data_IF_328875994684
#
_entry.id   IF_328875994684
#
_cell.length_a   1.000
_cell.length_b   1.000
_cell.length_c   1.000
_cell.angle_alpha   90.00
_cell.angle_beta   90.00
_cell.angle_gamma   90.00
#
_symmetry.space_group_name_H-M   'P 1'
#
loop_
_entity.id
_entity.type
_entity.pdbx_description
1 polymer ?
#
# COMPACT_ATOMS: atom_id res chain seq x y z
N UNK A 1 14.34 6.15 17.13
CA UNK A 1 13.30 7.07 17.02
C UNK A 1 12.17 6.49 17.66
N UNK A 2 11.85 7.02 18.43
CA UNK A 2 10.76 6.67 19.68
C UNK A 2 8.90 6.98 19.12
N UNK A 3 9.01 7.25 17.74
CA UNK A 3 7.47 7.56 17.50
C UNK A 3 7.37 7.39 15.98
N UNK A 4 7.12 6.33 15.12
CA UNK A 4 6.89 6.77 13.44
C UNK A 4 5.23 6.97 13.07
N UNK A 5 5.14 7.87 12.39
CA UNK A 5 4.14 8.06 12.23
C UNK A 5 3.58 8.19 10.67
N UNK A 6 3.35 7.12 9.51
CA UNK A 6 3.62 7.28 8.34
C UNK A 6 2.55 5.88 7.69
N UNK A 7 2.63 6.56 6.43
CA UNK A 7 1.96 4.81 5.47
C UNK A 7 3.15 4.86 4.35
N UNK A 8 2.38 3.44 3.67
CA UNK A 8 3.53 2.91 2.64
C UNK A 8 3.74 4.13 1.19
N UNK A 9 4.63 4.55 0.87
CA UNK A 9 5.12 4.80 -0.61
C UNK A 9 4.52 4.02 -1.72
N UNK A 10 3.28 4.14 -1.95
CA UNK A 10 2.29 3.27 -3.12
C UNK A 10 2.77 3.13 -4.23
N UNK A 11 3.86 2.38 -4.54
CA UNK A 11 4.23 2.14 -5.85
C UNK A 11 3.69 1.39 -6.94
N UNK A 12 2.37 0.70 -6.28
CA UNK A 12 1.07 -0.14 -6.88
C UNK A 12 0.43 0.52 -7.84
N UNK A 13 0.31 1.14 -8.54
CA UNK A 13 -0.35 2.24 -9.64
C UNK A 13 -0.69 1.26 -10.73
N UNK A 14 -0.07 0.17 -10.94
CA UNK A 14 -0.49 -0.51 -11.84
C UNK A 14 -2.04 -1.80 -11.29
N UNK A 15 -1.92 -1.89 -10.04
CA UNK A 15 -3.56 -2.48 -9.47
C UNK A 15 -3.95 -1.41 -8.62
N UNK A 16 -3.41 -0.46 -7.92
CA UNK A 16 -4.43 1.01 -7.43
C UNK A 16 -4.65 1.99 -8.40
N UNK A 17 -4.53 2.95 -7.65
CA UNK A 17 -4.75 4.72 -8.13
C UNK A 17 -3.35 4.76 -8.78
N UNK A 18 -3.49 5.27 -10.42
CA UNK A 18 -2.44 5.73 -11.15
C UNK A 18 -1.85 7.22 -10.29
N UNK A 19 -1.48 7.33 -9.23
CA UNK A 19 -0.87 9.01 -9.00
C UNK A 19 -0.19 9.76 -9.86
N UNK A 20 1.01 8.68 -10.55
CA UNK A 20 1.51 9.48 -11.90
C UNK A 20 1.09 9.50 -13.30
N UNK A 21 -0.34 9.03 -13.34
CA UNK A 21 -0.83 9.23 -14.55
C UNK A 21 -1.95 10.42 -14.39
N UNK A 22 -2.30 10.26 -12.82
CA UNK A 22 -3.21 11.68 -12.61
C UNK A 22 -2.22 13.22 -12.47
N UNK A 23 -1.78 13.04 -12.36
CA UNK A 23 -0.36 14.07 -11.66
C UNK A 23 -0.15 14.36 -12.99
N UNK A 24 0.37 13.48 -14.24
CA UNK A 24 1.29 13.84 -15.31
C UNK A 24 1.02 15.46 -15.88
N UNK A 25 -0.07 15.66 -16.29
CA UNK A 25 -0.48 16.59 -17.18
C UNK A 25 0.21 17.76 -15.98
N UNK A 26 -0.21 17.92 -14.95
CA UNK A 26 0.13 18.89 -14.27
C UNK A 26 1.62 19.09 -13.68
N UNK A 27 2.48 18.00 -14.11
CA UNK A 27 4.16 18.28 -13.75
C UNK A 27 4.42 18.20 -15.19
N UNK A 28 3.74 17.95 -16.38
CA UNK A 28 4.30 18.43 -17.37
C UNK A 28 4.31 20.17 -17.68
N UNK A 29 3.31 20.40 -17.03
CA UNK A 29 2.70 21.88 -17.30
C UNK A 29 3.68 22.30 -16.33
N UNK A 30 4.58 22.29 -15.15
CA UNK A 30 5.18 22.81 -14.53
C UNK A 30 6.91 22.85 -14.59
N UNK A 31 7.06 21.82 -15.46
CA UNK A 31 8.55 21.67 -15.95
C UNK A 31 9.25 22.67 -16.58
N UNK A 32 10.55 22.58 -15.64
CA UNK A 32 11.62 23.65 -15.67
C UNK A 32 11.21 24.79 -15.03
N UNK A 33 10.17 24.51 -14.21
CA UNK A 33 9.43 26.00 -12.90
C UNK A 33 9.92 25.14 -11.65
N UNK A 34 10.01 23.55 -11.55
CA UNK A 34 9.62 23.00 -9.81
C UNK A 34 11.45 23.39 -9.17
N UNK A 35 11.62 24.14 -8.42
CA UNK A 35 13.11 24.48 -7.64
C UNK A 35 13.69 23.65 -7.44
N UNK A 36 13.17 22.20 -6.65
CA UNK A 36 13.25 21.14 -6.66
C UNK A 36 13.68 20.29 -7.60
N UNK A 37 13.45 20.03 -8.95
CA UNK A 37 13.86 19.37 -9.96
C UNK A 37 12.32 18.80 -10.66
N UNK A 38 12.40 18.71 -12.04
CA UNK A 38 11.38 18.02 -12.45
C UNK A 38 11.10 16.66 -12.10
N UNK A 39 9.48 16.74 -12.19
CA UNK A 39 9.16 15.02 -11.67
C UNK A 39 9.57 14.04 -12.66
N UNK A 40 9.64 12.77 -12.19
CA UNK A 40 10.28 11.78 -12.86
C UNK A 40 9.23 10.62 -12.28
N UNK A 41 8.50 10.50 -13.73
CA UNK A 41 6.96 9.59 -13.67
C UNK A 41 7.32 8.03 -13.48
N UNK A 42 8.83 7.74 -13.41
CA UNK A 42 9.16 6.41 -13.55
C UNK A 42 9.14 5.95 -11.96
N UNK A 43 9.25 7.47 -11.04
CA UNK A 43 9.34 7.07 -9.29
C UNK A 43 8.43 6.00 -9.00
N UNK A 44 7.34 5.33 -9.49
CA UNK A 44 6.26 4.27 -9.18
C UNK A 44 7.40 3.34 -9.32
N UNK A 45 8.16 2.90 -10.30
CA UNK A 45 9.26 1.64 -10.34
C UNK A 45 10.36 1.47 -9.09
N UNK A 46 10.19 2.48 -8.48
CA UNK A 46 11.26 2.90 -6.90
C UNK A 46 10.49 2.62 -5.98
N UNK A 47 9.03 3.05 -6.02
CA UNK A 47 7.95 2.68 -5.18
C UNK A 47 7.93 1.56 -4.55
N UNK A 48 6.61 0.80 -3.48
CA UNK A 48 6.52 -0.75 -2.97
C UNK A 48 5.82 -1.41 -4.44
N UNK A 49 6.34 -2.26 -4.47
CA UNK A 49 5.98 -3.05 -5.52
C UNK A 49 6.07 -2.96 -7.36
N UNK A 50 7.17 -1.72 -7.17
CA UNK A 50 7.48 -1.43 -8.95
C UNK A 50 8.45 -2.02 -9.56
N UNK A 51 9.12 -3.11 -8.38
CA UNK A 51 9.91 -4.18 -9.10
C UNK A 51 9.13 -5.53 -8.83
N UNK A 52 9.22 -6.48 -9.58
CA UNK A 52 8.71 -7.97 -9.08
C UNK A 52 9.64 -8.72 -8.75
N UNK A 53 9.50 -9.35 -7.87
CA UNK A 53 10.26 -10.04 -6.89
C UNK A 53 9.56 -11.53 -6.86
N UNK A 54 10.77 -12.52 -6.74
CA UNK A 54 10.52 -13.94 -6.86
C UNK A 54 9.54 -14.72 -5.70
N UNK A 55 8.72 -15.45 -5.35
CA UNK A 55 8.43 -16.07 -4.15
C UNK A 55 8.72 -16.50 -3.50
N UNK A 56 8.56 -15.51 -2.05
CA UNK A 56 9.42 -16.12 -0.49
C UNK A 56 8.22 -15.90 0.49
N UNK A 57 7.63 -17.14 0.95
CA UNK A 57 6.76 -16.84 2.09
C UNK A 57 6.94 -15.80 2.97
N UNK A 58 5.53 -14.95 3.12
CA UNK A 58 6.23 -13.68 4.05
C UNK A 58 5.02 -14.28 5.12
N UNK A 59 5.37 -13.71 6.58
CA UNK A 59 5.14 -13.96 8.18
C UNK A 59 3.66 -13.51 8.04
N UNK A 60 2.65 -13.63 7.26
CA UNK A 60 1.05 -12.99 7.00
C UNK A 60 0.12 -14.40 6.87
N UNK A 61 -0.27 -15.00 7.30
CA UNK A 61 -1.42 -16.31 7.58
C UNK A 61 -2.48 -15.49 6.77
N UNK A 62 -3.02 -13.91 6.47
CA UNK A 62 -4.29 -13.49 5.78
C UNK A 62 -3.40 -12.64 4.83
N UNK A 63 -2.31 -12.29 4.22
CA UNK A 63 -1.89 -12.35 2.98
C UNK A 63 -1.99 -13.41 2.31
N UNK A 64 -1.23 -14.71 2.92
CA UNK A 64 -1.52 -16.03 2.25
C UNK A 64 -2.87 -16.23 1.71
N UNK A 65 -4.02 -16.27 2.40
CA UNK A 65 -5.25 -16.95 2.32
C UNK A 65 -5.44 -15.48 0.82
N UNK A 66 -5.32 -14.58 0.87
CA UNK A 66 -5.69 -13.65 -0.01
C UNK A 66 -4.93 -14.09 -1.50
N UNK A 67 -3.68 -13.91 -1.29
CA UNK A 67 -2.85 -14.69 -2.55
C UNK A 67 -2.93 -15.73 -3.03
N UNK A 68 -3.83 -16.84 -2.33
CA UNK A 68 -3.95 -17.89 -2.94
C UNK A 68 -5.32 -17.66 -3.98
N UNK A 69 -6.68 -16.85 -3.27
CA UNK A 69 -7.63 -16.41 -4.01
C UNK A 69 -7.63 -15.62 -4.76
N UNK A 70 -6.81 -14.90 -5.26
CA UNK A 70 -6.08 -13.59 -5.94
C UNK A 70 -5.14 -14.75 -7.48
N UNK A 71 -4.74 -15.53 -6.92
CA UNK A 71 -3.71 -16.15 -7.57
C UNK A 71 -4.76 -17.49 -8.67
N UNK A 72 -5.89 -17.83 -7.78
CA UNK A 72 -6.92 -18.98 -8.32
C UNK A 72 -7.86 -18.35 -10.01
N UNK A 73 -7.34 -16.57 -9.70
CA UNK A 73 -8.19 -15.96 -10.94
C UNK A 73 -7.25 -15.03 -11.37
N UNK A 74 -6.50 -14.67 -11.31
CA UNK A 74 -5.19 -14.08 -12.01
C UNK A 74 -4.19 -13.99 -11.51
N UNK A 75 -3.39 -15.11 -11.71
CA UNK A 75 -1.69 -15.12 -11.23
C UNK A 75 -0.85 -14.00 -11.67
N UNK A 76 -1.33 -13.37 -12.37
CA UNK A 76 -0.23 -11.97 -12.87
C UNK A 76 -0.32 -11.52 -11.71
N UNK A 77 -1.85 -11.11 -11.22
CA UNK A 77 -2.20 -10.18 -10.22
C UNK A 77 -2.01 -10.77 -8.49
N UNK A 78 -1.82 -11.46 -9.05
CA UNK A 78 -1.17 -12.26 -7.36
C UNK A 78 0.29 -11.85 -7.27
N UNK A 79 0.80 -12.10 -7.89
CA UNK A 79 2.73 -11.43 -8.50
C UNK A 79 2.88 -10.28 -7.89
N UNK A 80 1.40 -9.44 -8.41
CA UNK A 80 1.99 -7.62 -8.24
C UNK A 80 1.78 -7.73 -6.91
N UNK A 81 0.42 -8.25 -6.41
CA UNK A 81 0.22 -7.90 -5.05
C UNK A 81 1.13 -8.49 -3.81
N UNK A 82 2.03 -9.43 -4.17
CA UNK A 82 2.63 -10.11 -3.44
C UNK A 82 4.00 -9.30 -3.92
N UNK A 83 4.79 -8.77 -5.12
CA UNK A 83 5.44 -7.99 -4.52
C UNK A 83 5.64 -6.37 -3.56
N UNK A 84 4.20 -5.80 -3.65
CA UNK A 84 3.69 -4.95 -2.89
C UNK A 84 4.25 -5.50 -1.66
N UNK A 85 3.77 -6.52 -1.01
CA UNK A 85 3.78 -7.11 0.20
C UNK A 85 4.90 -7.32 0.72
N UNK A 86 6.15 -8.00 -0.08
CA UNK A 86 7.15 -8.33 0.03
C UNK A 86 7.77 -6.73 0.35
N UNK A 87 7.69 -6.04 -0.43
CA UNK A 87 8.49 -4.54 -0.37
C UNK A 87 8.09 -3.68 0.66
N UNK A 88 6.95 -3.90 1.51
CA UNK A 88 6.56 -3.53 2.56
C UNK A 88 6.65 -4.22 3.72
N UNK A 89 6.92 -5.52 3.55
CA UNK A 89 7.54 -6.19 4.47
C UNK A 89 9.38 -5.37 5.14
N UNK A 90 10.38 -5.58 3.91
CA UNK A 90 11.17 -4.87 4.17
C UNK A 90 10.95 -3.35 4.57
N UNK A 91 10.61 -2.57 3.95
CA UNK A 91 10.20 -1.25 4.65
C UNK A 91 9.81 -1.05 6.29
N UNK A 92 9.33 -2.67 6.94
CA UNK A 92 8.34 -2.11 8.11
C UNK A 92 9.82 -2.85 8.90
N UNK A 93 10.36 -3.92 8.39
CA UNK A 93 11.74 -4.03 9.11
C UNK A 93 13.05 -2.90 9.63
N UNK A 94 13.23 -2.41 8.25
CA UNK A 94 14.03 -0.83 8.38
C UNK A 94 13.35 -0.09 9.62
N UNK A 95 12.02 -0.05 9.42
CA UNK A 95 11.60 0.78 10.61
C UNK A 95 11.88 0.34 11.77
N UNK A 96 11.39 -1.32 12.20
CA UNK A 96 12.14 -1.84 13.45
C UNK A 96 12.87 -1.53 13.38
N UNK A 97 14.48 -1.71 13.11
CA UNK A 97 15.61 -2.01 12.75
C UNK A 97 15.98 -0.28 13.38
N UNK A 98 14.88 0.68 13.49
CA UNK A 98 15.79 2.07 14.10
C UNK A 98 14.79 2.62 15.14
N UNK A 99 13.99 1.95 15.75
CA UNK A 99 13.01 2.40 16.92
C UNK A 99 13.94 2.22 17.83
N UNK A 100 13.33 3.19 19.16
CA UNK A 100 14.12 3.33 20.49
C UNK A 100 13.04 1.92 21.54
N UNK A 101 13.78 1.68 22.03
CA UNK A 101 12.65 0.95 23.33
C UNK A 101 11.65 1.86 23.56
N UNK A 102 10.27 0.70 23.68
CA UNK A 102 8.74 1.71 24.03
C UNK A 102 8.50 2.56 23.02
N UNK A 103 9.16 2.23 21.97
CA UNK A 103 8.81 3.07 20.45
C UNK A 103 7.48 2.65 20.07
N UNK A 104 6.60 4.01 19.61
CA UNK A 104 5.31 3.18 18.92
C UNK A 104 5.27 3.69 17.56
N UNK A 105 4.80 2.54 16.60
CA UNK A 105 4.65 2.89 15.29
C UNK A 105 3.12 3.05 14.86
N UNK A 106 2.57 4.29 14.27
CA UNK A 106 1.19 4.34 14.07
C UNK A 106 1.36 4.33 12.38
N UNK A 107 0.87 3.12 11.65
CA UNK A 107 0.84 3.12 10.33
C UNK A 107 -0.39 2.99 9.99
N UNK A 108 -0.55 4.42 9.11
CA UNK A 108 -1.64 4.70 8.16
C UNK A 108 -2.13 3.57 7.25
N UNK A 109 -3.05 2.55 7.03
CA UNK A 109 -3.39 2.13 5.59
C UNK A 109 -4.46 2.23 4.95
N UNK A 110 -5.10 1.69 3.97
CA UNK A 110 -6.43 1.42 3.21
C UNK A 110 -6.50 0.10 2.78
N UNK A 111 -7.58 -0.57 2.88
CA UNK A 111 -8.20 -1.40 2.39
C UNK A 111 -8.39 -1.31 0.87
N UNK A 112 -7.76 -2.54 0.34
CA UNK A 112 -7.68 -2.34 -1.12
C UNK A 112 -8.13 -3.18 -2.20
N UNK A 113 -8.50 -3.09 -3.10
CA UNK A 113 -9.52 -4.71 -4.02
C UNK A 113 -8.58 -4.82 -5.05
N UNK A 114 -8.39 -6.13 -4.82
CA UNK A 114 -7.49 -6.78 -6.78
C UNK A 114 -7.91 -8.00 -6.95
N UNK A 115 -8.73 -7.88 -8.61
CA UNK A 115 -9.58 -8.89 -8.70
C UNK A 115 -10.91 -9.24 -7.65
N UNK A 116 -11.51 -8.62 -7.64
CA UNK A 116 -12.46 -8.15 -6.70
C UNK A 116 -12.59 -8.87 -5.42
N UNK A 117 -11.09 -9.25 -4.87
CA UNK A 117 -11.15 -9.47 -3.74
C UNK A 117 -10.30 -8.23 -2.73
N UNK A 118 -11.40 -8.02 -1.86
CA UNK A 118 -10.82 -7.70 -0.37
C UNK A 118 -9.37 -7.56 -0.17
N UNK A 119 -8.46 -6.51 0.00
CA UNK A 119 -7.09 -6.65 0.74
C UNK A 119 -7.28 -6.34 1.87
N UNK A 120 -7.29 -7.05 3.17
CA UNK A 120 -7.29 -5.98 4.25
C UNK A 120 -6.19 -6.00 5.10
N UNK A 121 -5.71 -4.62 4.40
CA UNK A 121 -4.47 -4.09 4.69
C UNK A 121 -3.90 -3.53 6.16
N UNK A 122 -5.03 -3.64 6.49
CA UNK A 122 -5.05 -3.53 8.15
C UNK A 122 -4.25 -4.32 8.97
N UNK A 123 -5.07 -5.81 8.89
CA UNK A 123 -4.61 -6.67 9.66
C UNK A 123 -3.37 -7.82 9.00
N UNK A 124 -2.90 -7.19 7.76
CA UNK A 124 -2.12 -7.88 7.38
C UNK A 124 -0.58 -7.47 7.45
N UNK A 125 -0.61 -5.83 7.50
CA UNK A 125 0.01 -4.80 8.16
C UNK A 125 0.99 -5.25 9.36
N UNK A 126 -0.59 -5.24 10.79
CA UNK A 126 -0.35 -5.77 11.70
C UNK A 126 0.26 -7.22 11.71
N UNK A 127 -0.07 -8.35 11.28
CA UNK A 127 0.97 -9.45 11.38
C UNK A 127 2.36 -9.37 10.95
N UNK A 128 2.71 -8.46 9.87
CA UNK A 128 3.97 -8.19 9.33
C UNK A 128 4.58 -7.25 10.45
N UNK A 129 4.18 -6.84 11.50
CA UNK A 129 4.93 -5.96 12.25
C UNK A 129 5.04 -6.71 13.85
N UNK A 130 3.76 -7.62 13.74
CA UNK A 130 3.93 -8.75 15.24
C UNK A 130 5.00 -9.36 14.55
N UNK A 131 5.41 -10.06 13.17
CA UNK A 131 6.77 -10.87 13.10
C UNK A 131 7.82 -10.50 13.33
N UNK A 132 8.16 -9.34 13.34
CA UNK A 132 9.11 -8.28 13.36
C UNK A 132 9.46 -8.05 14.77
N UNK A 133 8.34 -8.82 15.58
CA UNK A 133 8.67 -8.30 17.27
C UNK A 133 8.04 -7.04 17.94
N UNK A 134 6.91 -6.51 17.46
CA UNK A 134 5.69 -5.37 17.90
C UNK A 134 5.21 -5.78 18.38
N UNK A 135 4.35 -5.17 19.34
CA UNK A 135 2.76 -5.75 19.90
C UNK A 135 1.94 -4.67 19.09
N UNK A 136 1.05 -5.20 18.37
CA UNK A 136 -0.12 -4.20 17.61
C UNK A 136 -1.48 -4.90 18.46
N UNK A 137 -1.45 -3.47 19.20
CA UNK A 137 -2.66 -3.24 19.90
C UNK A 137 -3.89 -2.91 19.24
N UNK A 138 -3.99 -2.06 18.76
CA UNK A 138 -5.15 -0.96 18.07
C UNK A 138 -5.13 -0.94 16.64
N UNK A 139 -6.08 -1.05 16.16
CA UNK A 139 -6.58 -0.75 14.56
C UNK A 139 -7.63 0.30 14.46
N UNK A 140 -7.21 1.65 14.37
CA UNK A 140 -8.03 2.55 15.07
C UNK A 140 -8.73 2.73 12.68
N UNK A 141 -9.81 2.83 13.23
CA UNK A 141 -11.14 3.43 11.84
C UNK A 141 -10.99 5.01 11.62
N UNK A 142 -10.77 5.62 10.67
CA UNK A 142 -11.08 6.47 10.54
C UNK A 142 -12.06 6.86 9.11
N UNK A 143 -13.25 7.65 9.01
CA UNK A 143 -14.24 7.23 7.48
C UNK A 143 -13.55 9.31 6.53
N UNK A 144 -12.78 8.77 5.50
CA UNK A 144 -12.71 9.89 4.42
C UNK A 144 -13.85 10.50 4.10
N UNK A 145 -14.32 11.73 4.90
CA UNK A 145 -15.37 12.68 4.27
C UNK A 145 -15.45 13.28 2.96
N UNK A 146 -14.69 13.65 2.77
CA UNK A 146 -14.04 14.68 1.79
C UNK A 146 -12.75 14.26 0.72
N UNK A 147 -12.99 13.41 -0.26
CA UNK A 147 -11.91 12.95 -0.98
C UNK A 147 -11.98 13.47 -2.72
N UNK A 148 -10.78 13.99 -2.75
CA UNK A 148 -10.60 14.70 -4.22
C UNK A 148 -10.73 13.87 -5.25
N UNK A 149 -10.18 12.47 -5.14
CA UNK A 149 -10.07 11.69 -5.85
C UNK A 149 -11.67 11.32 -6.00
N UNK A 150 -11.78 10.40 -7.55
CA UNK A 150 -13.34 9.58 -7.81
C UNK A 150 -13.40 8.77 -7.16
N UNK A 151 -14.90 8.97 -6.49
CA UNK A 151 -15.44 8.01 -5.56
C UNK A 151 -15.88 6.13 -6.37
N UNK A 152 -15.35 6.34 -7.45
CA UNK A 152 -15.82 5.09 -8.34
C UNK A 152 -14.78 5.01 -9.05
N UNK A 153 -13.72 3.46 -9.17
CA UNK A 153 -12.93 3.73 -10.71
C UNK A 153 -13.53 2.37 -11.07
N UNK A 154 -12.87 2.47 -12.57
CA UNK A 154 -13.03 1.10 -13.18
C UNK A 154 -11.98 -0.16 -13.54
N UNK A 155 -11.68 -0.95 -12.31
CA UNK A 155 -10.63 -1.95 -11.96
C UNK A 155 -10.51 -2.33 -13.29
N UNK A 156 -11.56 -3.07 -14.48
CA UNK A 156 -11.52 -3.56 -15.55
C UNK A 156 -11.06 -2.89 -16.56
N UNK A 157 -11.35 -1.40 -16.83
CA UNK A 157 -10.88 -1.10 -18.27
C UNK A 157 -12.43 -1.59 -19.14
N UNK A 158 -13.79 -1.89 -18.28
CA UNK A 158 -14.84 -2.41 -19.60
C UNK A 158 -15.35 -0.97 -19.00
N UNK A 159 -16.29 -0.78 -19.49
CA UNK A 159 -16.87 0.43 -19.42
C UNK A 159 -18.28 0.14 -19.10
N UNK A 160 -18.64 0.73 -17.98
CA UNK A 160 -19.97 0.57 -16.94
C UNK A 160 -19.53 -0.46 -15.93
N UNK A 161 -18.69 -0.99 -15.44
CA UNK A 161 -18.43 -1.57 -14.70
C UNK A 161 -17.01 -0.48 -13.55
N UNK A 162 -18.37 -0.04 -12.46
CA UNK A 162 -17.58 0.95 -11.74
C UNK A 162 -17.71 -0.22 -10.29
N UNK A 163 -16.35 0.00 -9.38
CA UNK A 163 -16.50 -0.45 -8.63
C UNK A 163 -15.92 0.68 -7.40
N UNK A 164 -16.46 0.77 -6.14
CA UNK A 164 -16.37 1.81 -5.10
C UNK A 164 -14.67 2.08 -4.61
N UNK A 165 -14.29 3.00 -4.48
CA UNK A 165 -13.31 3.62 -4.10
C UNK A 165 -13.17 3.51 -2.35
N UNK A 166 -11.97 2.96 -1.70
CA UNK A 166 -11.91 3.21 -0.36
C UNK A 166 -12.38 4.26 0.01
N UNK A 167 -13.21 4.30 1.54
CA UNK A 167 -14.02 5.41 1.86
C UNK A 167 -13.42 5.56 3.52
N UNK A 168 -12.55 4.45 4.09
CA UNK A 168 -11.86 4.23 5.30
C UNK A 168 -10.59 4.11 5.55
N UNK A 169 -9.60 4.77 6.42
CA UNK A 169 -8.54 5.11 6.48
C UNK A 169 -8.11 4.21 7.85
N UNK A 170 -6.82 3.20 7.81
CA UNK A 170 -6.68 2.03 9.01
C UNK A 170 -5.59 2.73 9.59
N UNK A 171 -5.61 3.18 11.25
CA UNK A 171 -4.56 3.44 11.88
C UNK A 171 -3.75 2.17 12.76
N UNK A 172 -2.98 1.54 11.83
CA UNK A 172 -2.70 0.37 12.73
C UNK A 172 -1.32 0.77 14.26
N UNK A 173 -1.45 0.68 15.28
CA UNK A 173 -1.28 1.19 16.44
C UNK A 173 0.01 -0.26 17.11
N UNK A 174 1.13 -0.18 17.07
CA UNK A 174 2.57 -1.00 17.42
C UNK A 174 3.09 -0.52 18.18
N UNK A 175 3.61 -1.16 19.36
CA UNK A 175 4.48 -0.88 20.45
C UNK A 175 5.75 -1.63 20.37
N UNK A 176 7.01 -1.42 20.51
CA UNK A 176 8.25 -2.22 20.56
C UNK A 176 8.50 -2.42 21.95
#
# INVERSE_FOLDING_TARGET
MDLVITSPPYGDSRTTVAYGQFSSFSLDWIKGLNPFGDADLSLDKESLGGKKVDYISLPSKKLNTVLEKIQSKTPVRAKEVYSFFYDLYLSSEQIVNILSEHATVCFIVGNRRVADIEIPMDYITAELFTSLGLECTDILVREISNKRMPLLNSPTNIQGFKSSTMRKEYIVVCRR
#
